data_IF_553442370811
#
_entry.id   IF_553442370811
#
_cell.length_a   1.000
_cell.length_b   1.000
_cell.length_c   1.000
_cell.angle_alpha   90.00
_cell.angle_beta   90.00
_cell.angle_gamma   90.00
#
_symmetry.space_group_name_H-M   'P 1'
#
loop_
_entity.id
_entity.type
_entity.pdbx_description
1 polymer ?
#
# COMPACT_ATOMS: atom_id res chain seq x y z
N UNK A 1 12.37 7.88 -3.96
CA UNK A 1 11.79 8.23 -2.40
C UNK A 1 12.70 7.53 -1.25
N UNK A 2 13.17 8.62 -0.33
CA UNK A 2 13.97 8.07 0.29
C UNK A 2 12.63 7.81 1.56
N UNK A 3 12.67 6.88 2.26
CA UNK A 3 11.90 6.45 3.90
C UNK A 3 12.22 7.08 4.58
N UNK A 4 11.70 7.99 5.45
CA UNK A 4 12.51 8.73 6.22
C UNK A 4 12.24 7.84 7.85
N UNK A 5 12.39 8.03 9.15
CA UNK A 5 12.94 7.13 10.33
C UNK A 5 10.84 6.87 10.65
N UNK A 6 10.09 7.84 10.72
CA UNK A 6 8.73 7.55 10.84
C UNK A 6 7.75 6.93 9.52
N UNK A 7 8.23 6.30 8.50
CA UNK A 7 7.56 5.92 7.59
C UNK A 7 8.22 4.66 7.45
N UNK A 8 6.86 3.79 7.61
CA UNK A 8 6.89 2.13 7.59
C UNK A 8 6.55 1.41 5.87
N UNK A 9 7.45 0.80 5.24
CA UNK A 9 7.31 0.16 4.27
C UNK A 9 7.30 -2.01 4.71
N UNK A 10 6.36 -2.06 4.03
CA UNK A 10 5.53 -4.03 4.52
C UNK A 10 5.05 -3.87 2.60
N UNK A 11 6.24 -5.48 2.69
CA UNK A 11 5.41 -5.87 1.34
C UNK A 11 4.71 -7.20 1.74
N UNK A 12 3.71 -7.22 0.96
CA UNK A 12 2.68 -8.29 1.08
C UNK A 12 2.75 -9.31 -0.30
N UNK A 13 3.36 -10.80 0.28
CA UNK A 13 3.73 -11.69 -0.69
C UNK A 13 2.42 -12.63 -0.86
N UNK A 14 2.09 -12.71 -2.11
CA UNK A 14 0.93 -14.27 -2.33
C UNK A 14 1.86 -15.35 -2.35
N UNK A 15 1.22 -16.11 -1.67
CA UNK A 15 1.74 -17.83 -2.26
C UNK A 15 2.09 -18.15 -3.69
N UNK A 16 3.60 -18.02 -3.96
CA UNK A 16 3.77 -18.43 -5.83
C UNK A 16 3.05 -19.43 -6.42
N UNK A 17 1.88 -18.73 -6.96
CA UNK A 17 1.43 -20.22 -7.88
C UNK A 17 1.92 -19.90 -9.41
N UNK A 18 2.04 -21.34 -9.31
CA UNK A 18 2.84 -21.49 -11.15
C UNK A 18 2.49 -20.42 -12.06
N UNK A 19 2.62 -19.94 -13.08
CA UNK A 19 1.82 -19.09 -13.93
C UNK A 19 1.45 -17.63 -13.57
N UNK A 20 1.60 -17.59 -12.21
CA UNK A 20 0.97 -15.90 -11.83
C UNK A 20 2.27 -15.30 -10.95
N UNK A 21 2.54 -13.97 -11.41
CA UNK A 21 3.55 -13.26 -11.42
C UNK A 21 2.75 -11.85 -11.29
N UNK A 22 4.00 -10.79 -10.54
CA UNK A 22 3.87 -9.79 -10.04
C UNK A 22 3.97 -9.05 -11.49
N UNK A 23 2.62 -8.43 -12.09
CA UNK A 23 2.81 -7.28 -13.13
C UNK A 23 2.22 -6.56 -12.60
N UNK A 24 2.42 -4.95 -13.31
CA UNK A 24 2.29 -4.32 -13.72
C UNK A 24 1.62 -2.97 -12.25
N UNK A 25 2.42 -3.73 -11.30
CA UNK A 25 2.30 -3.21 -9.88
C UNK A 25 2.76 -1.77 -9.89
N UNK A 26 1.65 -0.99 -8.79
CA UNK A 26 1.96 0.52 -8.89
C UNK A 26 1.28 0.90 -7.72
N UNK A 27 1.48 2.13 -7.32
CA UNK A 27 1.33 2.91 -5.36
C UNK A 27 0.11 4.04 -6.19
N UNK A 28 -0.90 2.97 -5.22
CA UNK A 28 -2.10 4.51 -5.08
C UNK A 28 -1.56 6.09 -4.79
N UNK A 29 -2.07 6.82 -5.18
CA UNK A 29 -2.06 8.34 -4.47
C UNK A 29 -2.04 7.87 -2.94
N UNK A 30 -2.23 9.00 -1.80
CA UNK A 30 -2.53 8.80 -0.46
C UNK A 30 -3.68 8.78 -0.60
N UNK A 31 -4.70 7.59 0.23
CA UNK A 31 -5.83 7.28 0.79
C UNK A 31 -6.39 7.65 1.58
N UNK A 32 -6.11 8.28 1.90
CA UNK A 32 -6.75 8.90 3.68
C UNK A 32 -5.86 10.69 3.95
N UNK A 33 -6.62 11.47 4.66
CA UNK A 33 -5.40 12.35 5.50
C UNK A 33 -5.39 11.85 6.85
N UNK A 34 -4.54 12.39 7.77
CA UNK A 34 -4.38 12.23 9.19
C UNK A 34 -6.24 12.39 9.30
N UNK A 35 -6.24 12.10 10.83
CA UNK A 35 -7.31 11.92 11.86
C UNK A 35 -8.46 11.66 10.76
N UNK A 36 -8.46 11.16 9.82
CA UNK A 36 -9.51 10.59 9.02
C UNK A 36 -9.80 9.20 9.21
N UNK A 37 -11.24 8.96 8.80
CA UNK A 37 -11.27 7.38 8.35
C UNK A 37 -10.94 7.20 7.20
N UNK A 38 -10.79 5.90 6.54
CA UNK A 38 -11.22 5.70 5.48
C UNK A 38 -11.39 3.98 5.12
N UNK A 39 -11.71 3.75 3.94
CA UNK A 39 -12.18 2.36 3.59
C UNK A 39 -11.81 2.58 2.42
N UNK A 40 -10.46 1.67 1.66
CA UNK A 40 -10.20 1.69 0.76
C UNK A 40 -10.15 0.20 0.15
N UNK A 41 -10.81 -0.17 -1.41
CA UNK A 41 -10.67 -1.62 -1.54
C UNK A 41 -9.34 -1.47 -2.80
N UNK A 42 -9.06 -2.96 -2.96
CA UNK A 42 -7.60 -3.32 -4.27
C UNK A 42 -8.90 -3.00 -5.33
N UNK A 43 -8.72 -2.48 -6.70
CA UNK A 43 -9.58 -2.31 -8.07
C UNK A 43 -9.30 -4.29 -8.34
N UNK A 44 -10.31 -3.90 -8.63
CA UNK A 44 -11.32 -5.10 -9.62
C UNK A 44 -9.84 -5.95 -10.83
N UNK A 45 -9.74 -7.32 -10.91
CA UNK A 45 -8.46 -7.89 -11.16
C UNK A 45 -7.25 -7.26 -11.00
N UNK A 46 -7.03 -6.88 -9.73
CA UNK A 46 -5.48 -6.65 -8.74
C UNK A 46 -5.68 -7.27 -7.26
N UNK A 47 -4.71 -7.69 -7.14
CA UNK A 47 -4.15 -8.02 -5.61
C UNK A 47 -3.41 -6.82 -4.75
N UNK A 48 -3.28 -6.77 -3.42
CA UNK A 48 -2.50 -6.16 -2.40
C UNK A 48 -1.51 -6.91 -2.25
N UNK A 49 -0.22 -5.78 -3.36
CA UNK A 49 1.46 -5.97 -2.94
C UNK A 49 2.38 -5.48 -1.59
N UNK A 50 1.65 -4.37 -1.43
CA UNK A 50 2.26 -4.05 -0.16
C UNK A 50 1.56 -2.60 0.68
N UNK A 51 2.21 -2.22 1.62
CA UNK A 51 1.75 -0.72 2.26
C UNK A 51 2.68 0.11 2.39
N UNK A 52 2.47 1.32 2.47
CA UNK A 52 3.79 2.56 2.83
C UNK A 52 2.39 3.36 3.57
N UNK A 53 3.72 3.58 4.82
CA UNK A 53 2.92 4.88 5.60
C UNK A 53 3.52 5.80 6.27
N UNK A 54 3.45 6.85 6.10
CA UNK A 54 4.31 7.70 6.86
C UNK A 54 3.40 8.18 8.27
N UNK A 55 4.00 8.58 9.29
CA UNK A 55 3.50 8.33 10.80
C UNK A 55 3.81 10.36 11.06
N UNK A 56 2.84 10.92 11.72
CA UNK A 56 2.70 12.38 12.17
C UNK A 56 2.80 12.29 13.83
N UNK A 57 3.45 12.53 14.60
CA UNK A 57 3.44 12.66 15.96
C UNK A 57 2.68 13.96 16.79
N UNK A 58 2.02 14.87 15.34
CA UNK A 58 1.23 15.95 15.74
C UNK A 58 -0.03 15.32 15.73
N UNK A 59 -0.54 14.12 15.00
CA UNK A 59 -1.66 14.04 14.41
C UNK A 59 -1.72 12.44 15.55
N UNK A 60 -0.83 11.88 15.65
CA UNK A 60 -0.50 10.20 16.55
C UNK A 60 -0.63 9.28 15.49
N UNK A 61 -0.91 9.43 13.81
CA UNK A 61 -1.63 8.57 13.38
C UNK A 61 -1.22 8.40 11.67
N UNK A 62 -1.70 7.73 10.75
CA UNK A 62 -0.96 7.09 9.81
C UNK A 62 -1.26 7.90 8.44
N UNK A 63 -0.76 8.32 7.71
CA UNK A 63 -1.14 8.65 6.34
C UNK A 63 -0.79 7.43 5.31
N UNK A 64 -1.53 6.57 4.65
CA UNK A 64 -1.51 5.68 3.47
C UNK A 64 -1.53 5.52 2.36
N UNK A 65 -0.57 5.00 1.93
CA UNK A 65 -0.86 4.10 0.20
C UNK A 65 -0.09 2.69 0.37
N UNK A 66 -1.25 2.64 -1.04
CA UNK A 66 -1.12 0.80 -1.19
C UNK A 66 -0.44 0.45 -2.61
N UNK A 67 0.38 -0.57 -2.50
CA UNK A 67 1.05 -1.40 -3.76
C UNK A 67 0.03 -1.85 -4.31
N UNK A 68 -0.58 -2.13 -5.42
CA UNK A 68 -1.91 -3.01 -5.76
C UNK A 68 -0.87 -3.60 -7.08
N UNK A 69 -0.98 -5.26 -7.84
CA UNK A 69 -0.51 -5.63 -8.59
C UNK A 69 -1.38 -5.97 -9.20
N UNK A 70 -1.32 -6.00 -10.96
CA UNK A 70 -2.44 -7.06 -11.44
C UNK A 70 -2.55 -8.30 -11.71
N UNK A 71 -3.65 -9.36 -11.25
CA UNK A 71 -3.77 -10.74 -11.11
C UNK A 71 -4.02 -10.98 -12.97
N UNK A 72 -2.80 -11.54 -13.16
CA UNK A 72 -2.40 -12.26 -14.65
C UNK A 72 -1.91 -13.54 -14.33
#
# INVERSE_FOLDING_TARGET
MHCPPSCLRFYIRCCGAPGHYHHSCRWTPWVNYYDEYFNWYVPNYNYLAGIYSVHSNSHEDRHFRFLYCAKY
#
